data_IF_366146741941
#
_entry.id   IF_366146741941
#
_cell.length_a   1.000
_cell.length_b   1.000
_cell.length_c   1.000
_cell.angle_alpha   90.00
_cell.angle_beta   90.00
_cell.angle_gamma   90.00
#
_symmetry.space_group_name_H-M   'P 1'
#
loop_
_entity.id
_entity.type
_entity.pdbx_description
1 polymer ?
#
# COMPACT_ATOMS: atom_id res chain seq x y z
N UNK A 1 16.56 -18.43 2.81
CA UNK A 1 15.71 -19.45 3.09
C UNK A 1 14.84 -18.66 4.23
N UNK A 2 15.30 -18.03 5.37
CA UNK A 2 14.70 -17.30 6.13
C UNK A 2 13.83 -16.10 5.82
N UNK A 3 13.60 -15.64 4.48
CA UNK A 3 12.63 -14.53 3.91
C UNK A 3 11.81 -15.55 3.60
N UNK A 4 11.76 -16.37 3.30
CA UNK A 4 10.39 -17.02 2.70
C UNK A 4 9.78 -17.88 3.52
N UNK A 5 10.61 -18.49 5.25
CA UNK A 5 9.96 -18.73 5.88
C UNK A 5 8.91 -17.85 6.74
N UNK A 6 9.56 -16.69 6.79
CA UNK A 6 8.75 -15.56 7.48
C UNK A 6 7.69 -14.96 6.46
N UNK A 7 7.87 -15.32 5.07
CA UNK A 7 6.63 -15.12 4.51
C UNK A 7 5.15 -16.15 4.09
N UNK A 8 5.74 -17.46 4.67
CA UNK A 8 4.67 -18.22 4.82
C UNK A 8 3.90 -18.21 6.14
N UNK A 9 4.97 -17.67 7.24
CA UNK A 9 4.41 -16.98 9.07
C UNK A 9 3.55 -16.46 8.92
N UNK A 10 3.60 -15.37 8.02
CA UNK A 10 3.12 -14.25 7.63
C UNK A 10 1.67 -14.49 6.89
N UNK A 11 1.77 -15.22 5.75
CA UNK A 11 0.56 -16.10 5.17
C UNK A 11 -0.67 -16.92 6.31
N UNK A 12 0.13 -17.57 7.06
CA UNK A 12 -0.76 -18.52 8.13
C UNK A 12 -1.31 -17.49 9.05
N UNK A 13 -0.82 -16.38 9.26
CA UNK A 13 -1.32 -15.83 10.44
C UNK A 13 -2.66 -14.75 9.64
N UNK A 14 -2.33 -14.21 8.61
CA UNK A 14 -3.33 -13.89 7.77
C UNK A 14 -4.52 -14.66 7.45
N UNK A 15 -4.09 -16.08 7.14
CA UNK A 15 -5.22 -16.85 6.94
C UNK A 15 -6.02 -17.26 8.29
N UNK A 16 -5.48 -17.65 9.66
CA UNK A 16 -5.97 -17.85 10.86
C UNK A 16 -7.08 -16.59 11.35
N UNK A 17 -6.45 -15.27 10.84
CA UNK A 17 -6.68 -13.84 11.05
C UNK A 17 -8.71 -13.90 10.33
N UNK A 18 -8.37 -14.51 8.99
CA UNK A 18 -9.60 -14.57 8.43
C UNK A 18 -10.47 -15.02 8.44
N UNK A 19 -10.25 -16.40 8.88
CA UNK A 19 -10.92 -17.72 9.60
C UNK A 19 -11.51 -17.06 10.47
N UNK A 20 -10.83 -16.74 11.48
CA UNK A 20 -11.43 -16.39 12.54
C UNK A 20 -12.55 -15.21 12.70
N UNK A 21 -12.31 -14.14 11.83
CA UNK A 21 -13.19 -12.84 11.65
C UNK A 21 -13.94 -13.14 10.56
N UNK A 22 -14.11 -14.09 10.21
CA UNK A 22 -15.30 -14.82 8.55
C UNK A 22 -16.93 -13.89 8.69
N UNK A 23 -17.14 -13.87 10.08
CA UNK A 23 -18.60 -13.30 10.28
C UNK A 23 -18.94 -11.81 9.62
N UNK A 24 -20.10 -11.67 9.44
CA UNK A 24 -20.30 -10.64 8.58
C UNK A 24 -20.62 -9.59 9.80
N UNK A 25 -20.26 -7.97 9.51
CA UNK A 25 -20.29 -7.36 10.69
C UNK A 25 -20.80 -6.33 9.96
N UNK A 26 -21.84 -5.74 10.16
CA UNK A 26 -22.75 -4.13 9.32
C UNK A 26 -21.86 -3.18 9.65
N UNK A 27 -21.41 -2.27 8.70
CA UNK A 27 -20.22 -1.24 8.88
C UNK A 27 -21.14 -0.07 8.33
N UNK A 28 -20.99 1.42 8.70
CA UNK A 28 -21.58 2.07 8.45
C UNK A 28 -20.19 3.46 8.02
N UNK A 29 -20.16 3.63 6.42
CA UNK A 29 -18.69 4.49 6.54
C UNK A 29 -19.40 5.57 5.53
N UNK A 30 -19.12 6.77 5.87
CA UNK A 30 -19.55 7.98 5.31
C UNK A 30 -21.31 7.99 5.38
N UNK A 31 -21.59 7.64 3.94
CA UNK A 31 -23.36 7.73 3.48
C UNK A 31 -23.84 6.36 3.19
N UNK A 32 -22.50 5.61 3.34
CA UNK A 32 -23.36 3.77 2.78
C UNK A 32 -23.37 2.80 3.93
N UNK A 33 -24.11 1.96 3.92
CA UNK A 33 -24.06 1.02 5.53
C UNK A 33 -24.08 -0.44 4.35
N UNK A 34 -23.29 -1.23 4.61
CA UNK A 34 -23.01 -2.62 4.45
C UNK A 34 -22.55 -3.62 4.95
N UNK A 35 -22.99 -4.73 4.90
CA UNK A 35 -22.24 -6.38 5.65
C UNK A 35 -20.81 -7.00 5.15
N UNK A 36 -19.96 -6.24 5.82
CA UNK A 36 -18.48 -7.53 5.27
C UNK A 36 -17.92 -7.90 6.45
N UNK A 37 -17.20 -8.94 6.48
CA UNK A 37 -15.88 -9.13 7.46
C UNK A 37 -15.16 -8.32 7.67
N UNK A 38 -14.46 -8.00 8.98
CA UNK A 38 -13.48 -7.52 9.79
C UNK A 38 -12.34 -7.42 8.49
N UNK A 39 -12.23 -8.89 8.20
CA UNK A 39 -10.60 -8.87 7.26
C UNK A 39 -10.60 -8.12 6.52
N UNK A 40 -11.66 -8.21 5.36
CA UNK A 40 -11.47 -7.33 4.12
C UNK A 40 -11.68 -6.06 4.09
N UNK A 41 -12.24 -5.81 5.41
CA UNK A 41 -12.43 -4.13 5.76
C UNK A 41 -10.99 -3.60 5.96
N UNK A 42 -10.37 -4.19 7.02
CA UNK A 42 -8.74 -3.97 7.18
C UNK A 42 -8.28 -4.27 5.77
N UNK A 43 -8.28 -5.37 5.08
CA UNK A 43 -6.99 -5.08 4.25
C UNK A 43 -7.56 -4.04 3.25
N UNK A 44 -8.97 -3.84 2.59
CA UNK A 44 -8.95 -2.68 1.84
C UNK A 44 -8.97 -1.17 2.68
N UNK A 45 -9.07 -1.09 3.57
CA UNK A 45 -8.22 -0.07 4.05
C UNK A 45 -6.91 0.45 3.99
N UNK A 46 -5.88 -0.82 4.48
CA UNK A 46 -4.24 -0.27 4.29
C UNK A 46 -3.87 -0.34 2.90
N UNK A 47 -4.79 -1.12 1.98
CA UNK A 47 -4.85 -1.12 0.61
C UNK A 47 -4.82 -0.08 -0.07
N UNK A 48 -5.93 0.64 0.20
CA UNK A 48 -6.81 2.03 0.30
C UNK A 48 -5.72 3.25 0.53
N UNK A 49 -4.97 3.19 1.78
CA UNK A 49 -3.41 4.01 2.58
C UNK A 49 -2.59 3.69 1.62
N UNK A 50 -2.05 2.45 1.31
CA UNK A 50 -1.32 2.49 0.27
C UNK A 50 -1.56 3.62 -1.21
N UNK A 51 -2.16 3.07 -1.79
CA UNK A 51 -2.37 3.70 -2.80
C UNK A 51 -2.72 5.16 -2.70
N UNK A 52 -3.75 5.49 -1.73
CA UNK A 52 -3.39 7.11 -1.58
C UNK A 52 -1.85 7.82 -1.76
N UNK A 53 -1.20 6.91 -0.90
CA UNK A 53 0.44 7.08 -0.12
C UNK A 53 1.65 7.05 -1.71
N UNK A 54 1.30 5.79 -2.65
CA UNK A 54 1.89 5.75 -3.50
C UNK A 54 1.47 6.91 -4.16
N UNK A 55 0.30 7.42 -4.70
CA UNK A 55 -0.10 9.00 -5.58
C UNK A 55 0.37 10.01 -5.38
N UNK A 56 0.41 10.17 -4.22
CA UNK A 56 0.88 11.24 -3.04
C UNK A 56 2.06 11.69 -3.68
N UNK A 57 3.20 10.61 -3.79
CA UNK A 57 4.53 10.39 -3.69
C UNK A 57 5.10 10.62 -4.79
N UNK A 58 3.94 10.72 -6.17
CA UNK A 58 4.87 10.98 -7.63
C UNK A 58 4.67 12.30 -8.30
N UNK A 59 4.62 13.41 -7.47
CA UNK A 59 5.25 14.70 -7.87
C UNK A 59 6.33 15.05 -7.51
N UNK A 60 6.82 14.49 -6.13
CA UNK A 60 7.99 14.68 -5.66
C UNK A 60 9.41 13.49 -6.61
N UNK A 61 8.34 12.18 -7.24
CA UNK A 61 9.71 11.66 -7.18
C UNK A 61 10.17 12.10 -9.31
N UNK A 62 8.56 12.53 -9.74
CA UNK A 62 9.05 13.49 -10.97
C UNK A 62 9.96 15.01 -10.83
N UNK A 63 9.34 15.72 -10.09
CA UNK A 63 10.40 16.70 -9.81
C UNK A 63 12.08 16.16 -9.42
N UNK A 64 12.13 15.23 -8.79
CA UNK A 64 13.78 14.09 -8.72
C UNK A 64 14.49 14.02 -9.71
N UNK A 65 13.67 13.10 -10.47
CA UNK A 65 14.20 12.73 -11.64
C UNK A 65 14.17 14.21 -13.11
N UNK A 66 13.55 15.00 -13.33
CA UNK A 66 13.77 16.11 -13.75
C UNK A 66 14.85 17.11 -13.01
N UNK A 67 15.03 17.21 -11.95
CA UNK A 67 16.40 17.86 -11.70
C UNK A 67 17.74 17.27 -11.98
N UNK A 68 17.46 15.72 -11.36
CA UNK A 68 18.81 14.84 -11.83
C UNK A 68 19.34 14.94 -13.20
N UNK A 69 17.85 14.92 -14.57
CA UNK A 69 18.60 15.36 -15.45
C UNK A 69 19.19 16.54 -15.95
N UNK A 70 18.43 18.00 -15.04
CA UNK A 70 19.14 18.85 -15.38
C UNK A 70 20.20 19.17 -15.33
N UNK A 71 20.89 18.17 -13.86
CA UNK A 71 22.40 18.59 -12.91
C UNK A 71 23.26 17.70 -14.58
N UNK A 72 22.80 16.31 -14.94
CA UNK A 72 24.09 16.02 -15.60
C UNK A 72 23.77 16.53 -16.97
N UNK A 73 22.87 17.26 -17.41
CA UNK A 73 23.13 18.10 -18.69
C UNK A 73 24.41 19.41 -18.60
N UNK A 74 24.33 20.00 -17.60
CA UNK A 74 25.01 21.26 -17.08
C UNK A 74 26.20 20.90 -17.30
N UNK A 75 26.61 19.25 -15.76
CA UNK A 75 28.31 18.87 -16.00
C UNK A 75 28.87 18.41 -17.21
N UNK A 76 27.82 18.44 -18.80
CA UNK A 76 28.64 18.02 -19.53
C UNK A 76 29.03 18.95 -20.49
N UNK A 77 28.52 20.39 -20.50
CA UNK A 77 28.89 21.39 -21.00
C UNK A 77 29.92 22.53 -20.52
N UNK A 78 30.39 21.97 -19.34
CA UNK A 78 31.45 22.81 -18.58
C UNK A 78 33.03 22.18 -19.18
N UNK A 79 33.06 20.82 -19.89
CA UNK A 79 34.00 20.38 -20.32
C UNK A 79 34.44 20.54 -21.80
#
# INVERSE_FOLDING_TARGET
MISFMMVIVIIAVIAVFSVQNADPVAITFLFWTFEASLAIVIFLSVLSGILIAAILSLPGKIRRISEAKKIRKSGMKGQ
#
